data_IF_615022512491
#
_entry.id   IF_615022512491
#
_cell.length_a   1.000
_cell.length_b   1.000
_cell.length_c   1.000
_cell.angle_alpha   90.00
_cell.angle_beta   90.00
_cell.angle_gamma   90.00
#
_symmetry.space_group_name_H-M   'P 1'
#
loop_
_entity.id
_entity.type
_entity.pdbx_description
1 polymer ?
#
# COMPACT_ATOMS: atom_id res chain seq x y z
N UNK A 1 -6.54 -8.85 -4.32
CA UNK A 1 -6.37 -7.43 -3.19
C UNK A 1 -4.95 -8.11 -2.48
N UNK A 2 -4.84 -6.94 -2.28
CA UNK A 2 -3.58 -6.88 -0.75
C UNK A 2 -4.27 -6.54 0.35
N UNK A 3 -4.14 -6.96 1.27
CA UNK A 3 -4.58 -6.57 2.51
C UNK A 3 -6.50 -6.33 2.21
N UNK A 4 -7.53 -6.91 1.45
CA UNK A 4 -8.60 -6.48 1.66
C UNK A 4 -8.82 -5.35 0.35
N UNK A 5 -7.91 -4.62 -0.12
CA UNK A 5 -8.22 -3.50 -1.01
C UNK A 5 -7.19 -4.34 -2.51
N UNK A 6 -8.55 -3.72 -3.36
CA UNK A 6 -8.50 -4.32 -4.79
C UNK A 6 -6.90 -3.68 -5.29
N UNK A 7 -5.69 -4.86 -5.75
CA UNK A 7 -4.93 -4.13 -6.47
C UNK A 7 -5.09 -3.38 -8.17
N UNK A 8 -4.94 -2.19 -7.80
CA UNK A 8 -4.77 -1.98 -9.27
C UNK A 8 -4.03 -2.01 -10.57
N UNK A 9 -3.59 -1.65 -11.49
CA UNK A 9 -2.99 -1.71 -12.85
C UNK A 9 -1.56 -1.30 -12.60
N UNK A 10 -0.72 -1.65 -12.88
CA UNK A 10 0.64 -0.84 -11.85
C UNK A 10 0.69 0.14 -10.44
N UNK A 11 0.07 -0.29 -9.72
CA UNK A 11 0.20 -0.03 -8.41
C UNK A 11 1.61 -0.62 -7.41
N UNK A 12 2.01 0.17 -6.80
CA UNK A 12 3.53 0.16 -5.96
C UNK A 12 3.26 -0.61 -4.89
N UNK A 13 3.89 -1.87 -4.65
CA UNK A 13 3.55 -2.39 -3.48
C UNK A 13 4.61 -2.14 -2.43
N UNK A 14 4.04 -2.69 -1.14
CA UNK A 14 5.28 -2.71 -0.28
C UNK A 14 6.03 -4.54 -0.43
N UNK A 15 7.65 -4.26 -0.06
CA UNK A 15 8.68 -5.60 -0.01
C UNK A 15 7.95 -7.19 0.26
N UNK A 16 7.07 -7.01 0.75
CA UNK A 16 6.34 -8.14 1.22
C UNK A 16 4.99 -8.06 1.27
N UNK A 17 4.40 -8.25 -0.01
CA UNK A 17 3.11 -8.23 -0.56
C UNK A 17 2.16 -9.53 -0.37
N UNK A 18 0.85 -9.56 0.42
CA UNK A 18 0.16 -10.93 0.68
C UNK A 18 -0.83 -10.57 -0.23
N UNK A 19 -1.28 -11.08 -1.29
CA UNK A 19 -2.51 -11.23 -2.13
C UNK A 19 -3.44 -12.39 -1.83
N UNK A 20 -4.69 -12.08 -1.85
CA UNK A 20 -5.69 -12.27 -1.48
C UNK A 20 -6.53 -12.37 -2.63
N UNK A 21 -7.46 -13.68 -3.71
CA UNK A 21 -7.93 -13.68 -5.01
C UNK A 21 -8.95 -14.46 -4.36
N UNK A 22 -10.26 -13.78 -4.89
CA UNK A 22 -11.83 -14.06 -4.54
C UNK A 22 -12.34 -14.49 -5.87
N UNK A 23 -12.47 -15.71 -5.89
CA UNK A 23 -12.98 -16.22 -7.12
C UNK A 23 -14.56 -17.16 -6.48
N UNK A 24 -15.80 -16.50 -7.51
CA UNK A 24 -16.90 -16.69 -7.31
C UNK A 24 -17.94 -16.82 -8.34
N UNK A 25 -18.30 -18.19 -8.56
CA UNK A 25 -19.52 -18.72 -9.73
C UNK A 25 -20.50 -19.89 -9.02
N UNK A 26 -21.37 -19.02 -9.06
CA UNK A 26 -22.72 -19.84 -8.44
C UNK A 26 -22.89 -21.27 -8.96
N UNK A 27 -22.49 -21.60 -10.49
CA UNK A 27 -21.96 -23.17 -10.86
C UNK A 27 -21.53 -23.95 -10.22
N UNK A 28 -20.23 -23.42 -9.27
CA UNK A 28 -19.28 -23.93 -8.51
C UNK A 28 -18.08 -23.85 -9.57
N UNK A 29 -16.50 -23.87 -9.21
CA UNK A 29 -14.94 -23.57 -9.70
C UNK A 29 -14.56 -25.18 -9.76
N UNK A 30 -13.96 -25.41 -10.52
CA UNK A 30 -13.03 -26.71 -10.84
C UNK A 30 -11.49 -26.22 -10.55
N UNK A 31 -10.93 -26.75 -9.15
CA UNK A 31 -9.69 -26.43 -8.61
C UNK A 31 -8.84 -27.31 -8.49
N UNK A 32 -8.88 -28.14 -9.23
CA UNK A 32 -7.55 -28.84 -9.95
C UNK A 32 -6.61 -28.22 -10.30
N UNK A 33 -5.16 -29.07 -10.40
CA UNK A 33 -3.84 -28.29 -10.73
C UNK A 33 -4.16 -27.81 -12.26
N UNK A 34 -4.92 -28.67 -12.92
CA UNK A 34 -4.99 -28.00 -14.13
C UNK A 34 -5.98 -26.98 -14.92
N UNK A 35 -7.18 -26.80 -13.62
CA UNK A 35 -7.56 -26.11 -14.07
C UNK A 35 -8.06 -24.32 -12.82
N UNK A 36 -7.49 -24.44 -12.27
CA UNK A 36 -6.89 -23.07 -11.31
C UNK A 36 -5.28 -23.28 -11.36
N UNK A 37 -4.76 -22.55 -11.94
CA UNK A 37 -3.64 -21.91 -12.14
C UNK A 37 -3.20 -20.35 -11.93
N UNK A 38 -2.06 -20.56 -11.25
CA UNK A 38 -1.70 -18.98 -11.23
C UNK A 38 -0.42 -19.26 -11.29
N UNK A 39 -0.02 -18.33 -11.79
CA UNK A 39 1.14 -17.69 -12.64
C UNK A 39 1.67 -16.29 -11.91
N UNK A 40 2.89 -16.53 -11.31
CA UNK A 40 3.98 -15.30 -11.17
C UNK A 40 4.89 -15.34 -12.00
N UNK A 41 4.88 -14.19 -12.75
CA UNK A 41 6.32 -13.36 -13.86
C UNK A 41 6.21 -14.51 -14.83
N UNK A 42 5.03 -15.15 -15.51
CA UNK A 42 4.98 -16.25 -16.53
C UNK A 42 5.41 -17.34 -15.89
N UNK A 43 5.89 -17.55 -14.44
CA UNK A 43 5.64 -18.89 -14.15
C UNK A 43 4.54 -19.37 -13.34
N UNK A 44 3.96 -20.96 -13.77
CA UNK A 44 3.55 -21.75 -12.72
C UNK A 44 3.55 -21.54 -11.30
N UNK A 45 2.83 -21.22 -10.18
CA UNK A 45 2.75 -21.46 -9.13
C UNK A 45 2.55 -22.85 -8.88
N UNK A 46 2.89 -23.47 -8.04
CA UNK A 46 2.62 -24.99 -7.25
C UNK A 46 1.40 -24.77 -6.23
N UNK A 47 0.57 -25.26 -6.12
CA UNK A 47 -0.40 -25.08 -5.27
C UNK A 47 -0.25 -25.85 -4.13
N UNK A 48 1.52 -26.01 -3.38
CA UNK A 48 1.58 -26.08 -2.64
C UNK A 48 1.97 -25.17 -1.69
N UNK A 49 2.41 -24.11 -2.57
CA UNK A 49 2.72 -22.59 -2.13
C UNK A 49 1.80 -21.65 -2.00
N UNK A 50 0.75 -21.94 -1.96
CA UNK A 50 -0.71 -21.00 -1.99
C UNK A 50 -1.71 -21.32 -0.99
N UNK A 51 -2.35 -21.10 -0.33
CA UNK A 51 -3.54 -21.76 0.78
C UNK A 51 -5.24 -21.60 -0.92
N UNK A 52 -5.92 -22.39 -0.41
CA UNK A 52 -7.26 -23.08 -0.93
C UNK A 52 -8.16 -22.48 -0.09
N UNK A 53 -8.90 -21.66 0.10
CA UNK A 53 -9.89 -21.93 1.18
C UNK A 53 -11.32 -21.99 0.81
N UNK A 54 -12.45 -22.93 1.08
CA UNK A 54 -13.46 -23.39 0.59
C UNK A 54 -14.58 -22.66 1.34
N UNK A 55 -15.55 -22.31 1.00
CA UNK A 55 -17.26 -22.66 1.88
C UNK A 55 -17.22 -23.79 2.13
N UNK A 56 -17.73 -24.58 3.12
CA UNK A 56 -17.60 -26.06 3.59
C UNK A 56 -18.16 -27.38 2.54
N UNK A 57 -19.05 -27.20 1.78
CA UNK A 57 -19.91 -27.85 0.55
C UNK A 57 -19.97 -27.49 -0.46
N UNK A 58 -19.44 -26.41 -1.19
CA UNK A 58 -19.24 -25.64 -2.50
C UNK A 58 -18.45 -24.89 -3.10
N UNK A 59 -18.25 -25.50 -3.79
CA UNK A 59 -16.53 -24.80 -4.97
C UNK A 59 -17.23 -23.56 -5.39
N UNK A 60 -18.61 -22.75 -4.80
CA UNK A 60 -18.99 -21.42 -5.36
C UNK A 60 -18.02 -20.25 -5.24
N UNK A 61 -17.27 -20.21 -4.18
CA UNK A 61 -16.35 -19.06 -3.40
C UNK A 61 -15.53 -20.03 -3.20
N UNK A 62 -14.58 -19.27 -3.74
CA UNK A 62 -12.76 -20.05 -3.64
C UNK A 62 -12.14 -18.43 -3.08
N UNK A 63 -11.31 -18.54 -1.98
CA UNK A 63 -10.51 -17.57 -1.55
C UNK A 63 -8.84 -18.26 -1.45
N UNK A 64 -8.18 -17.68 -2.49
CA UNK A 64 -6.37 -17.76 -2.43
C UNK A 64 -5.71 -16.82 -1.73
N UNK A 65 -4.86 -17.46 -1.17
CA UNK A 65 -3.93 -16.18 -0.22
C UNK A 65 -2.83 -17.05 -0.92
N UNK A 66 -1.60 -15.96 -1.22
CA UNK A 66 -0.79 -16.05 -1.86
C UNK A 66 0.44 -14.85 -1.33
N UNK A 67 1.74 -15.65 -0.61
CA UNK A 67 3.01 -14.37 -0.44
C UNK A 67 3.81 -15.04 -0.46
N UNK A 68 4.04 -14.48 -2.19
CA UNK A 68 5.70 -14.68 -2.91
C UNK A 68 6.54 -14.14 -1.51
N UNK A 69 8.03 -14.43 -1.73
CA UNK A 69 9.39 -13.67 -1.81
C UNK A 69 9.61 -13.42 -3.36
N UNK A 70 9.40 -12.31 -3.38
CA UNK A 70 9.55 -11.05 -4.33
C UNK A 70 10.60 -9.98 -4.31
N UNK A 71 11.43 -10.03 -5.63
CA UNK A 71 12.61 -8.64 -5.20
C UNK A 71 11.65 -7.73 -5.78
N UNK A 72 12.66 -6.10 -5.51
CA UNK A 72 11.83 -5.04 -6.04
C UNK A 72 11.90 -4.97 -7.64
N UNK A 73 10.37 -4.10 -8.11
CA UNK A 73 10.82 -4.19 -9.58
C UNK A 73 9.27 -4.30 -9.93
N UNK A 74 9.51 -5.04 -11.46
CA UNK A 74 8.02 -4.95 -12.27
C UNK A 74 7.43 -6.63 -12.11
N UNK A 75 6.11 -6.77 -11.66
CA UNK A 75 5.60 -8.21 -11.66
C UNK A 75 4.39 -8.15 -12.10
N UNK A 76 4.10 -9.52 -12.37
CA UNK A 76 2.86 -10.10 -13.10
C UNK A 76 2.31 -11.45 -12.39
N UNK A 77 0.95 -10.89 -11.42
CA UNK A 77 0.24 -12.30 -11.25
C UNK A 77 -1.21 -12.46 -11.90
N UNK A 78 -0.96 -13.68 -12.36
CA UNK A 78 -2.02 -14.05 -13.33
C UNK A 78 -3.34 -15.00 -12.96
N UNK A 79 -3.93 -15.48 -13.13
CA UNK A 79 -4.91 -16.38 -12.77
C UNK A 79 -5.38 -16.70 -13.63
N UNK A 80 -6.00 -18.49 -14.31
CA UNK A 80 -6.67 -19.18 -14.76
C UNK A 80 -7.19 -19.83 -14.07
N UNK A 81 -8.94 -19.87 -13.98
CA UNK A 81 -9.58 -20.42 -13.30
C UNK A 81 -10.70 -21.07 -13.99
N UNK A 82 -10.90 -22.28 -14.45
CA UNK A 82 -12.64 -22.75 -14.96
C UNK A 82 -13.64 -23.09 -13.94
N UNK A 83 -14.64 -23.05 -14.42
CA UNK A 83 -15.68 -23.34 -13.93
C UNK A 83 -16.48 -24.99 -13.67
N UNK A 84 -17.28 -25.33 -13.34
CA UNK A 84 -17.76 -26.91 -13.72
C UNK A 84 -17.91 -26.89 -14.70
N UNK A 85 -18.75 -26.23 -15.58
CA UNK A 85 -19.96 -26.23 -16.71
C UNK A 85 -18.33 -26.13 -18.08
N UNK A 86 -16.59 -25.50 -17.85
CA UNK A 86 -16.18 -25.57 -18.35
C UNK A 86 -15.41 -23.89 -19.00
N UNK A 87 -16.43 -23.23 -18.41
CA UNK A 87 -15.97 -21.72 -18.53
C UNK A 87 -14.86 -21.58 -18.06
N UNK A 88 -14.09 -20.71 -19.19
CA UNK A 88 -12.57 -19.88 -18.82
C UNK A 88 -12.41 -18.75 -18.35
N UNK A 89 -11.81 -18.21 -17.10
CA UNK A 89 -11.66 -16.68 -16.72
C UNK A 89 -10.06 -17.17 -16.78
N UNK A 90 -9.33 -15.92 -17.54
CA UNK A 90 -8.10 -15.31 -17.59
C UNK A 90 -8.04 -14.09 -17.27
N UNK A 91 -7.09 -13.94 -15.77
CA UNK A 91 -7.07 -12.24 -15.69
C UNK A 91 -5.40 -12.16 -15.18
N UNK A 92 -4.73 -10.97 -15.33
CA UNK A 92 -3.63 -10.79 -15.12
C UNK A 92 -3.66 -9.35 -13.95
N UNK A 93 -2.68 -9.24 -13.51
CA UNK A 93 -2.45 -7.73 -12.70
C UNK A 93 -0.82 -7.44 -12.91
N UNK A 94 -0.71 -6.01 -13.22
CA UNK A 94 0.51 -5.89 -13.10
C UNK A 94 0.53 -4.97 -12.19
N UNK A 95 2.20 -5.06 -11.17
CA UNK A 95 2.30 -4.30 -10.13
C UNK A 95 3.62 -3.71 -9.94
N UNK A 96 4.13 -2.85 -9.18
CA UNK A 96 5.60 -2.63 -8.63
C UNK A 96 5.69 -3.09 -7.90
N UNK A 97 6.64 -3.84 -7.20
CA UNK A 97 7.34 -3.99 -5.62
C UNK A 97 8.40 -2.93 -5.51
N UNK A 98 8.27 -1.95 -4.51
CA UNK A 98 9.26 -0.68 -4.00
C UNK A 98 10.55 -0.75 -3.96
N UNK A 99 11.52 -0.32 -4.13
CA UNK A 99 12.88 -1.01 -3.11
C UNK A 99 12.74 -0.81 -1.58
N UNK A 100 13.29 -1.33 -0.81
CA UNK A 100 13.45 -1.27 0.28
C UNK A 100 13.61 -0.44 1.25
N UNK A 101 13.25 0.40 2.10
CA UNK A 101 13.57 1.28 2.49
C UNK A 101 13.28 2.60 2.10
N UNK A 102 11.79 3.02 1.32
CA UNK A 102 11.64 3.64 0.51
C UNK A 102 10.52 4.39 0.94
N UNK A 103 10.08 5.51 0.99
CA UNK A 103 9.22 6.18 1.16
C UNK A 103 8.39 6.67 -0.45
N UNK A 104 7.73 5.55 -0.88
CA UNK A 104 6.81 5.42 -2.14
C UNK A 104 6.16 6.47 -2.70
N UNK A 105 4.91 7.29 -1.35
CA UNK A 105 4.46 8.67 -1.55
C UNK A 105 4.44 9.11 -0.30
N UNK A 106 4.55 10.78 -0.43
CA UNK A 106 3.54 11.07 0.58
C UNK A 106 2.56 12.61 0.26
N UNK A 107 1.96 12.79 0.79
CA UNK A 107 1.26 13.80 0.33
C UNK A 107 0.08 14.71 1.52
N UNK A 108 0.05 15.19 1.26
CA UNK A 108 -1.65 16.35 2.73
C UNK A 108 -2.55 16.05 1.80
N UNK A 109 -3.61 16.01 2.40
CA UNK A 109 -5.00 15.99 1.68
C UNK A 109 -6.14 16.71 2.85
N UNK A 110 -6.95 17.66 2.42
CA UNK A 110 -6.83 18.61 1.73
C UNK A 110 -5.25 19.32 1.45
N UNK A 111 -5.06 19.75 0.56
CA UNK A 111 -4.19 20.98 0.24
C UNK A 111 -4.42 21.93 -0.60
N UNK A 112 -4.88 23.34 -0.43
CA UNK A 112 -5.01 23.81 0.45
C UNK A 112 -5.50 23.25 1.77
N UNK A 113 -5.63 23.40 2.51
CA UNK A 113 -6.42 22.96 3.59
C UNK A 113 -7.17 24.83 5.01
N UNK A 114 -7.58 23.96 5.50
CA UNK A 114 -8.93 25.39 6.34
C UNK A 114 -8.22 25.24 7.76
N UNK A 115 -8.74 23.97 8.33
CA UNK A 115 -8.79 23.89 9.60
C UNK A 115 -7.87 22.85 10.05
N UNK A 116 -7.45 21.50 9.32
CA UNK A 116 -7.32 20.38 9.68
C UNK A 116 -6.78 19.83 7.68
N UNK A 117 -5.82 19.22 7.74
CA UNK A 117 -4.79 18.15 6.69
C UNK A 117 -5.01 16.95 7.30
N UNK A 118 -4.79 15.94 6.51
CA UNK A 118 -4.35 14.62 7.06
C UNK A 118 -2.86 14.79 6.15
N UNK A 119 -2.22 14.42 6.49
CA UNK A 119 -0.89 13.99 6.05
C UNK A 119 -0.15 12.42 5.92
N UNK A 120 -0.64 11.81 4.68
CA UNK A 120 -0.74 10.76 4.51
C UNK A 120 0.69 10.01 3.57
N UNK A 121 1.59 9.07 4.21
CA UNK A 121 2.39 8.46 3.80
C UNK A 121 2.68 6.88 3.38
N UNK A 122 2.94 6.43 2.65
CA UNK A 122 3.54 4.95 2.55
C UNK A 122 5.08 5.02 2.03
N UNK A 123 5.19 3.82 3.04
CA UNK A 123 6.63 2.91 3.38
C UNK A 123 6.49 1.52 2.83
N UNK A 124 7.64 1.67 2.24
CA UNK A 124 7.91 0.35 1.85
C UNK A 124 8.86 -1.03 2.79
N UNK A 125 9.06 -0.18 4.00
CA UNK A 125 9.85 -1.11 4.75
C UNK A 125 8.77 -0.84 6.35
N UNK A 126 9.69 -0.89 7.46
CA UNK A 126 9.24 -0.39 9.10
C UNK A 126 10.08 0.23 9.24
N UNK A 127 9.81 2.00 9.49
CA UNK A 127 11.18 2.78 10.04
C UNK A 127 10.71 2.86 11.57
N UNK A 128 12.06 2.43 11.86
CA UNK A 128 12.34 2.91 13.14
C UNK A 128 12.03 4.51 14.06
N UNK A 129 11.83 4.85 13.24
CA UNK A 129 11.41 6.20 13.85
C UNK A 129 11.47 7.45 12.23
N UNK A 130 10.49 7.79 12.58
CA UNK A 130 9.85 8.74 11.36
C UNK A 130 9.37 10.48 12.00
N UNK A 131 10.12 11.27 11.82
CA UNK A 131 9.90 12.78 11.90
C UNK A 131 9.47 13.74 10.82
N UNK A 132 8.43 14.22 11.38
CA UNK A 132 7.75 15.48 10.74
C UNK A 132 7.82 16.62 11.14
N UNK A 133 8.71 17.41 10.71
CA UNK A 133 8.86 18.58 10.70
C UNK A 133 8.22 20.20 10.03
N UNK A 134 7.41 20.88 10.66
CA UNK A 134 6.78 21.91 9.84
C UNK A 134 7.22 23.15 9.88
N UNK A 135 7.65 24.02 8.85
CA UNK A 135 8.64 25.07 8.56
C UNK A 135 7.45 25.76 7.99
N UNK A 136 7.76 27.63 8.59
CA UNK A 136 7.47 28.42 7.79
C UNK A 136 8.45 28.81 6.19
N UNK A 137 8.06 29.40 5.47
CA UNK A 137 9.38 29.55 4.03
C UNK A 137 10.38 30.50 4.36
N UNK A 138 10.41 31.17 5.78
CA UNK A 138 11.77 31.54 5.94
C UNK A 138 12.32 30.61 7.09
N UNK A 139 12.14 29.29 7.34
CA UNK A 139 12.81 28.17 8.22
C UNK A 139 12.33 28.07 9.73
N UNK A 140 11.37 29.32 9.98
CA UNK A 140 10.80 29.07 11.43
C UNK A 140 10.62 27.72 11.88
N UNK A 141 10.31 26.88 12.33
CA UNK A 141 10.05 25.83 12.93
C UNK A 141 8.40 25.99 13.08
N UNK A 142 7.89 25.68 13.21
CA UNK A 142 6.07 25.76 13.35
C UNK A 142 6.01 24.25 14.48
N UNK A 143 6.24 23.07 14.29
CA UNK A 143 5.19 21.98 15.07
C UNK A 143 6.51 20.68 14.50
N UNK A 144 6.68 19.61 15.46
CA UNK A 144 7.36 18.74 15.42
C UNK A 144 6.54 17.52 15.74
N UNK A 145 6.31 16.13 15.10
CA UNK A 145 5.46 14.93 15.17
C UNK A 145 5.97 13.92 15.08
N UNK A 146 6.54 12.92 15.92
CA UNK A 146 7.90 11.63 15.97
C UNK A 146 6.28 10.40 15.81
N UNK A 147 6.96 9.29 15.35
CA UNK A 147 6.49 7.96 15.37
C UNK A 147 7.42 7.12 14.87
N UNK A 148 6.82 5.96 15.58
CA UNK A 148 8.01 4.90 16.04
C UNK A 148 6.98 3.73 15.20
N UNK A 149 8.01 2.66 14.70
CA UNK A 149 7.78 1.37 13.88
C UNK A 149 6.59 1.40 13.28
N UNK A 150 6.49 2.24 12.19
CA UNK A 150 5.38 2.37 11.17
C UNK A 150 5.89 2.08 9.71
N UNK A 151 4.85 1.43 9.61
CA UNK A 151 4.91 0.84 7.45
C UNK A 151 4.02 1.06 7.17
N UNK A 152 3.95 0.63 5.56
CA UNK A 152 2.55 0.99 4.64
C UNK A 152 2.21 2.13 4.74
N UNK A 153 1.05 2.39 4.35
CA UNK A 153 -0.20 3.40 4.19
C UNK A 153 -0.44 4.13 5.20
N UNK A 154 0.16 5.28 5.89
CA UNK A 154 -0.28 5.59 7.37
C UNK A 154 -0.82 6.89 6.79
N UNK A 155 -2.15 7.38 7.29
CA UNK A 155 -1.98 8.69 8.17
C UNK A 155 -2.41 9.42 8.91
N UNK A 156 -1.98 10.62 9.02
CA UNK A 156 -1.78 11.48 9.88
C UNK A 156 -2.75 12.88 10.53
N UNK A 157 -3.21 12.91 11.10
CA UNK A 157 -4.39 14.04 11.43
C UNK A 157 -3.39 15.34 12.14
N UNK A 158 -3.52 16.69 11.02
CA UNK A 158 -2.99 17.74 12.01
C UNK A 158 -3.85 18.76 11.64
N UNK A 159 -3.92 19.67 12.66
CA UNK A 159 -5.19 20.69 12.58
C UNK A 159 -4.38 22.31 12.90
N UNK A 160 -3.48 21.87 11.98
CA UNK A 160 -2.87 23.14 11.37
C UNK A 160 -2.02 24.29 12.91
N UNK A 161 -1.71 23.46 14.24
CA UNK A 161 -1.46 24.37 14.96
C UNK A 161 -0.04 24.33 14.98
N UNK A 162 0.85 25.43 15.61
CA UNK A 162 2.42 25.04 16.39
C UNK A 162 1.99 24.19 17.47
N UNK A 163 3.80 24.50 17.93
CA UNK A 163 4.13 23.88 19.43
C UNK A 163 2.67 23.98 20.43
N UNK A 164 2.44 25.11 20.79
CA UNK A 164 1.49 26.10 21.44
C UNK A 164 0.31 25.81 21.16
N UNK A 165 -0.32 24.98 20.95
CA UNK A 165 -1.73 24.92 19.89
C UNK A 165 -2.25 26.50 18.89
N UNK A 166 -1.77 27.31 19.20
CA UNK A 166 -2.32 28.59 18.31
C UNK A 166 -2.12 28.15 17.00
N UNK A 167 -2.91 28.51 15.75
CA UNK A 167 -3.85 28.08 14.60
C UNK A 167 -2.28 28.95 13.66
N UNK A 168 -1.72 28.55 12.92
CA UNK A 168 -1.09 28.87 11.80
C UNK A 168 -1.54 30.20 11.05
N UNK A 169 -1.20 31.19 10.51
CA UNK A 169 -1.68 32.05 9.53
C UNK A 169 -1.54 31.34 8.11
N UNK A 170 -2.48 32.27 7.55
CA UNK A 170 -2.79 32.16 5.96
C UNK A 170 -1.37 32.31 5.41
N UNK A 171 -0.67 31.00 4.39
CA UNK A 171 0.28 31.03 3.90
C UNK A 171 0.44 29.26 3.39
N UNK A 172 1.84 29.59 2.82
CA UNK A 172 3.17 28.51 2.43
C UNK A 172 3.81 27.39 3.64
N UNK A 173 3.77 26.60 3.68
CA UNK A 173 4.55 25.89 4.73
C UNK A 173 5.29 24.58 4.23
N UNK A 174 6.20 24.37 4.66
CA UNK A 174 7.51 23.16 3.73
C UNK A 174 6.97 22.25 5.87
N UNK A 175 6.40 21.03 5.01
CA UNK A 175 7.30 19.64 5.54
C UNK A 175 8.00 18.82 5.78
N UNK A 176 8.94 18.93 6.05
CA UNK A 176 10.35 17.82 6.06
C UNK A 176 9.85 16.23 6.75
N UNK A 177 9.83 15.89 6.02
CA UNK A 177 9.85 14.08 6.38
C UNK A 177 11.12 13.57 6.80
N UNK A 178 11.12 13.13 7.43
CA UNK A 178 12.53 11.95 7.53
C UNK A 178 12.09 10.72 8.30
N UNK A 179 12.37 9.55 7.65
CA UNK A 179 11.93 8.20 7.83
C UNK A 179 13.68 7.36 8.33
N UNK A 180 13.81 6.77 9.62
CA UNK A 180 15.18 5.93 9.63
C UNK A 180 14.54 4.54 9.61
N UNK A 181 15.54 3.75 9.18
CA UNK A 181 15.39 2.80 9.20
C UNK A 181 17.13 1.98 9.29
N UNK A 182 17.25 0.82 9.56
CA UNK A 182 18.44 0.18 10.15
C UNK A 182 19.43 1.00 9.82
N UNK A 183 19.76 0.32 8.43
CA UNK A 183 20.99 1.04 8.14
C UNK A 183 20.77 1.99 6.81
N UNK A 184 19.29 2.53 7.06
CA UNK A 184 19.12 3.72 5.89
C UNK A 184 18.04 5.02 6.49
N UNK A 185 19.15 6.27 6.11
CA UNK A 185 17.89 7.32 6.55
C UNK A 185 17.18 8.60 5.17
N UNK A 186 16.09 8.35 5.05
CA UNK A 186 15.25 9.12 4.01
C UNK A 186 14.74 10.28 4.42
N UNK A 187 14.86 11.52 3.59
CA UNK A 187 14.40 12.45 3.41
C UNK A 187 13.67 13.27 2.61
N UNK A 188 12.54 13.59 2.76
CA UNK A 188 11.59 14.31 1.92
C UNK A 188 10.82 15.94 2.18
N UNK A 189 10.48 16.87 1.52
CA UNK A 189 9.99 18.04 1.44
C UNK A 189 8.79 18.19 1.14
N UNK A 190 7.70 18.43 1.44
CA UNK A 190 6.16 18.40 0.95
C UNK A 190 5.82 20.08 1.59
N UNK A 191 5.45 20.94 0.03
CA UNK A 191 4.91 22.40 0.30
C UNK A 191 2.98 21.89 0.71
N UNK A 192 2.70 22.69 1.74
CA UNK A 192 1.75 22.80 1.93
C UNK A 192 1.47 24.33 2.21
N UNK A 193 -0.18 24.32 1.79
CA UNK A 193 -0.49 25.69 1.73
C UNK A 193 -1.93 25.37 2.82
N UNK A 194 -2.17 26.63 3.43
CA UNK A 194 -3.13 27.40 4.66
C UNK A 194 -3.90 28.28 4.07
N UNK A 195 -5.20 28.06 3.84
CA UNK A 195 -6.64 29.39 3.92
C UNK A 195 -7.26 29.33 4.92
N UNK A 196 -7.87 30.92 5.14
CA UNK A 196 -8.94 30.58 5.81
C UNK A 196 -10.05 30.79 5.49
#
# INVERSE_FOLDING_TARGET
>A
SLNGKRIIEDEVLPVKPSFTILITDPSGITINTAKLILEFDDQKIDQTNFTINKTSDQTSVILIEYTPEIESGNHTLRLVAHDLNGNKTDKSVHFIVAEPDELISIANHPNPFRDNTIIAYFLSNEALEIKMSIYTVSGRLIKTMEFYNEQGYIEHNWNGENEFGDKMANGVYYLRFSAKFPEKQISRILKMARLQ
#
